data_IF_437977233871
#
_entry.id   IF_437977233871
#
_cell.length_a   1.000
_cell.length_b   1.000
_cell.length_c   1.000
_cell.angle_alpha   90.00
_cell.angle_beta   90.00
_cell.angle_gamma   90.00
#
_symmetry.space_group_name_H-M   'P 1'
#
loop_
_entity.id
_entity.type
_entity.pdbx_description
1 polymer ?
#
# COMPACT_ATOMS: atom_id res chain seq x y z
N UNK A 1 5.28 -3.48 -9.81
CA UNK A 1 3.13 -3.17 -9.43
C UNK A 1 2.88 -2.02 -9.16
N UNK A 2 1.73 -1.70 -9.28
CA UNK A 2 0.95 -0.11 -9.24
C UNK A 2 0.87 0.28 -7.59
N UNK A 3 1.68 0.89 -7.77
CA UNK A 3 1.17 2.06 -6.49
C UNK A 3 0.34 3.33 -7.12
N UNK A 4 -1.07 3.13 -5.59
CA UNK A 4 -2.02 4.43 -6.07
C UNK A 4 -1.35 5.71 -4.54
N UNK A 5 -0.99 6.43 -5.21
CA UNK A 5 -0.73 7.75 -3.68
C UNK A 5 -1.63 8.88 -4.06
N UNK A 6 -2.46 8.96 -2.83
CA UNK A 6 -3.66 10.33 -2.88
C UNK A 6 -2.58 11.24 -1.42
N UNK A 7 -2.75 12.49 -2.43
CA UNK A 7 -2.50 13.62 -1.29
C UNK A 7 -3.85 14.49 -0.92
N UNK A 8 -4.31 13.78 0.41
CA UNK A 8 -6.06 14.34 0.72
C UNK A 8 -5.92 15.58 1.40
N UNK A 9 -4.83 16.64 1.00
CA UNK A 9 -4.73 18.20 1.66
C UNK A 9 -5.63 18.68 -0.13
N UNK A 10 -5.16 18.10 -1.00
CA UNK A 10 -5.65 18.37 -2.34
C UNK A 10 -6.70 17.76 -3.15
N UNK A 11 -6.67 16.54 -2.96
CA UNK A 11 -7.59 15.79 -3.20
C UNK A 11 -7.01 15.02 -4.36
N UNK A 12 -5.73 15.16 -4.89
CA UNK A 12 -5.26 14.84 -5.75
C UNK A 12 -4.83 13.11 -5.45
N UNK A 13 -4.78 12.31 -6.88
CA UNK A 13 -3.97 10.65 -6.66
C UNK A 13 -2.83 11.23 -7.91
N UNK A 14 -1.48 10.43 -7.88
CA UNK A 14 -1.33 9.80 -8.84
C UNK A 14 -1.16 8.39 -8.53
N UNK A 15 -0.91 7.90 -9.97
CA UNK A 15 -1.01 6.18 -10.00
C UNK A 15 0.80 5.84 -10.51
N UNK A 16 1.65 5.37 -9.87
CA UNK A 16 2.89 5.03 -10.19
C UNK A 16 3.19 3.86 -10.33
N UNK A 17 3.86 3.73 -11.77
CA UNK A 17 4.37 2.06 -12.01
C UNK A 17 5.71 1.55 -11.88
N UNK A 18 6.16 0.97 -10.41
CA UNK A 18 7.39 0.55 -10.09
C UNK A 18 7.74 -0.48 -10.82
N UNK A 19 8.53 -0.67 -11.64
CA UNK A 19 9.07 -2.32 -11.88
C UNK A 19 10.47 -2.95 -11.10
N UNK A 20 11.31 -1.93 -10.60
CA UNK A 20 12.40 -2.42 -10.08
C UNK A 20 11.84 -3.03 -8.61
N UNK A 21 11.94 -4.04 -8.13
CA UNK A 21 11.72 -4.77 -7.19
C UNK A 21 12.90 -3.99 -5.58
N UNK A 22 13.69 -3.32 -6.08
CA UNK A 22 14.85 -2.59 -5.01
C UNK A 22 14.18 -1.61 -3.91
N UNK A 23 13.02 -1.04 -4.68
CA UNK A 23 12.20 0.27 -4.57
C UNK A 23 11.22 -0.48 -3.33
N UNK A 24 10.50 -1.43 -3.66
CA UNK A 24 9.98 -2.01 -3.46
C UNK A 24 9.69 -2.86 -1.68
N UNK A 25 11.00 -2.98 -1.62
CA UNK A 25 11.47 -3.74 -0.34
C UNK A 25 11.27 -3.05 0.98
N UNK A 26 10.74 -1.57 1.16
CA UNK A 26 10.81 -1.06 1.96
C UNK A 26 9.47 -1.15 2.76
N UNK A 27 8.19 -1.29 1.16
CA UNK A 27 7.05 -1.98 1.86
C UNK A 27 6.94 -3.41 2.58
N UNK A 28 7.73 -4.36 2.45
CA UNK A 28 7.71 -5.63 2.66
C UNK A 28 7.39 -5.56 4.09
N UNK A 29 6.54 -6.62 4.74
CA UNK A 29 7.08 -6.75 6.04
C UNK A 29 6.04 -5.45 6.76
N UNK A 30 5.35 -4.74 6.48
CA UNK A 30 4.55 -3.60 6.52
C UNK A 30 3.05 -3.70 6.75
N UNK A 31 2.42 -3.23 7.35
CA UNK A 31 0.86 -3.16 8.03
C UNK A 31 0.46 -2.10 7.06
N UNK A 32 -0.52 -2.91 6.90
CA UNK A 32 -1.81 -1.55 6.69
C UNK A 32 -2.20 -0.62 7.85
N UNK A 33 -2.18 0.95 7.62
CA UNK A 33 -1.97 1.96 8.35
C UNK A 33 -0.43 2.55 9.55
N UNK A 34 0.33 1.52 8.67
CA UNK A 34 1.66 1.86 8.99
C UNK A 34 2.35 3.05 8.42
N UNK A 35 3.28 3.93 9.18
CA UNK A 35 4.11 4.70 7.96
C UNK A 35 5.29 4.42 7.74
N UNK A 36 5.50 4.84 6.41
CA UNK A 36 6.69 4.31 5.69
C UNK A 36 7.55 5.21 4.67
N UNK A 37 8.41 5.29 5.30
CA UNK A 37 9.43 6.88 4.31
C UNK A 37 9.19 6.03 2.97
N UNK A 38 9.03 6.94 1.86
CA UNK A 38 8.84 7.16 0.27
C UNK A 38 10.10 7.23 -0.33
N UNK A 39 11.48 7.53 0.65
CA UNK A 39 12.66 7.87 -0.34
C UNK A 39 13.29 7.10 -1.55
N UNK A 40 12.83 5.85 -0.77
CA UNK A 40 13.23 4.73 -2.37
C UNK A 40 12.38 4.59 -3.48
N UNK A 41 11.14 5.45 -3.69
CA UNK A 41 10.27 5.44 -4.63
C UNK A 41 11.31 6.35 -5.75
N UNK A 42 11.70 7.19 -5.74
CA UNK A 42 12.98 8.04 -6.72
C UNK A 42 12.49 9.80 -5.47
N UNK A 43 13.50 10.35 -6.17
CA UNK A 43 14.25 11.64 -5.50
C UNK A 43 13.04 12.55 -5.77
N UNK A 44 11.84 12.35 -6.47
CA UNK A 44 10.73 13.12 -6.52
C UNK A 44 9.82 13.08 -5.25
N UNK A 45 9.96 11.65 -4.25
CA UNK A 45 9.13 11.25 -3.35
C UNK A 45 10.64 11.52 -2.10
N UNK A 46 11.21 12.46 -1.99
CA UNK A 46 12.26 11.69 -1.03
C UNK A 46 11.81 13.21 0.00
N UNK A 47 11.80 12.64 1.27
CA UNK A 47 11.64 13.51 2.57
C UNK A 47 10.09 13.14 3.11
N UNK A 48 9.36 12.66 2.04
CA UNK A 48 8.24 12.34 2.19
C UNK A 48 7.80 10.74 3.30
N UNK A 49 6.71 10.97 4.20
CA UNK A 49 6.19 9.93 4.74
C UNK A 49 4.89 9.93 4.49
N UNK A 50 4.73 8.14 4.31
CA UNK A 50 3.49 7.64 3.28
C UNK A 50 2.64 6.98 4.60
N UNK A 51 1.44 6.74 4.48
CA UNK A 51 1.03 5.69 4.86
C UNK A 51 0.33 4.22 4.31
N UNK A 52 0.87 3.46 4.66
CA UNK A 52 -0.10 2.43 3.73
C UNK A 52 -1.24 1.88 4.22
N UNK A 53 -2.22 2.40 3.08
CA UNK A 53 -4.11 2.55 3.03
C UNK A 53 -4.58 1.39 2.96
N UNK A 54 -3.74 0.24 2.24
CA UNK A 54 -4.30 -1.03 1.68
C UNK A 54 -3.60 -1.54 -0.03
N UNK A 55 -4.42 -2.16 0.01
CA UNK A 55 -4.04 -2.70 -1.81
C UNK A 55 -4.91 -3.71 -2.11
N UNK A 56 -4.68 -4.16 -3.26
CA UNK A 56 -5.45 -5.22 -4.32
C UNK A 56 -4.57 -6.32 -4.70
N UNK A 57 -4.53 -7.42 -4.44
CA UNK A 57 -3.49 -8.35 -4.87
C UNK A 57 -3.76 -8.95 -6.46
N UNK A 58 -3.18 -9.46 -7.03
CA UNK A 58 -3.21 -9.74 -8.56
C UNK A 58 -4.07 -10.56 -8.85
N UNK A 59 -5.24 -11.32 -8.35
CA UNK A 59 -6.66 -11.85 -8.75
C UNK A 59 -7.57 -10.71 -7.83
N UNK A 60 -7.48 -9.48 -7.33
CA UNK A 60 -7.97 -8.51 -7.59
C UNK A 60 -8.77 -8.68 -5.55
N UNK A 61 -7.95 -9.91 -5.15
CA UNK A 61 -8.44 -10.04 -3.66
C UNK A 61 -8.16 -8.47 -2.91
N UNK A 62 -9.52 -7.41 -1.83
CA UNK A 62 -8.40 -6.25 -1.20
C UNK A 62 -8.16 -6.66 -0.07
N UNK A 63 -7.07 -6.06 0.49
CA UNK A 63 -6.71 -6.17 1.88
C UNK A 63 -8.05 -6.06 3.17
N UNK A 64 -7.16 -6.50 4.42
CA UNK A 64 -8.14 -6.22 5.20
C UNK A 64 -7.68 -5.93 6.41
N UNK A 65 -7.97 -4.75 7.48
CA UNK A 65 -7.18 -4.47 8.89
C UNK A 65 -7.68 -5.81 9.35
N UNK A 66 -7.22 -6.47 10.47
CA UNK A 66 -6.91 -7.59 11.36
C UNK A 66 -6.38 -8.87 11.13
N UNK A 67 -6.41 -8.50 9.75
CA UNK A 67 -5.77 -10.11 9.04
C UNK A 67 -4.46 -10.29 9.08
N UNK A 68 -4.07 -11.07 10.25
CA UNK A 68 -2.46 -10.94 10.43
C UNK A 68 -1.16 -11.93 9.35
N UNK A 69 -2.03 -12.79 8.70
CA UNK A 69 -1.65 -14.01 8.01
C UNK A 69 -1.37 -12.81 6.93
N UNK A 70 -0.05 -13.12 6.23
CA UNK A 70 0.09 -13.05 4.84
C UNK A 70 -0.45 -13.36 3.30
N UNK A 71 -1.36 -14.34 3.76
CA UNK A 71 -2.19 -15.23 2.63
C UNK A 71 -3.38 -14.94 2.55
N UNK A 72 -4.56 -15.65 1.81
CA UNK A 72 -5.70 -14.80 1.68
C UNK A 72 -6.47 -15.82 2.87
N UNK A 73 -7.39 -15.51 3.19
CA UNK A 73 -8.61 -16.06 4.54
C UNK A 73 -9.74 -15.73 3.92
N UNK A 74 -10.61 -16.79 4.53
CA UNK A 74 -12.25 -16.70 4.34
C UNK A 74 -12.47 -15.76 5.69
N UNK A 75 -12.96 -15.13 5.33
CA UNK A 75 -14.15 -14.20 6.34
C UNK A 75 -15.17 -14.46 6.28
N UNK A 76 -16.25 -14.35 7.82
CA UNK A 76 -17.39 -14.43 7.02
C UNK A 76 -18.15 -12.87 7.81
N UNK A 77 -18.56 -12.38 6.76
CA UNK A 77 -18.85 -11.08 7.11
C UNK A 77 -20.59 -10.94 7.46
N UNK A 78 -20.69 -10.93 8.37
CA UNK A 78 -22.06 -10.57 8.85
C UNK A 78 -23.19 -9.74 7.96
N UNK A 79 -23.67 -9.63 7.63
CA UNK A 79 -24.40 -8.50 6.58
C UNK A 79 -25.99 -8.06 7.62
N UNK A 80 -25.41 -6.84 8.33
CA UNK A 80 -25.89 -6.07 8.63
C UNK A 80 -27.93 -5.74 7.90
#
# INVERSE_FOLDING_TARGET
MKLNISYPATGCQKLVEIADEHKLRVFYDKRMGMEVPADSIGDEWKGYIVRISGGNDKQGFPMKQGVLTNGKSILIFLCW
#
